data_IF_320291576422
#
_entry.id   IF_320291576422
#
_cell.length_a   1.000
_cell.length_b   1.000
_cell.length_c   1.000
_cell.angle_alpha   90.00
_cell.angle_beta   90.00
_cell.angle_gamma   90.00
#
_symmetry.space_group_name_H-M   'P 1'
#
loop_
_entity.id
_entity.type
_entity.pdbx_description
1 polymer ?
#
# COMPACT_ATOMS: atom_id res chain seq x y z
N UNK A 1 10.04 30.47 -5.95
CA UNK A 1 10.39 29.12 -6.84
C UNK A 1 9.02 28.53 -6.92
N UNK A 2 8.46 28.45 -7.62
CA UNK A 2 7.10 27.41 -8.51
C UNK A 2 7.50 25.78 -8.17
N UNK A 3 6.68 25.33 -7.42
CA UNK A 3 6.48 23.96 -7.02
C UNK A 3 5.56 23.01 -7.88
N UNK A 4 5.97 21.36 -8.18
CA UNK A 4 5.11 20.57 -8.80
C UNK A 4 3.91 19.96 -7.50
N UNK A 5 3.02 19.99 -7.81
CA UNK A 5 1.98 19.73 -7.00
C UNK A 5 1.54 17.83 -7.46
N UNK A 6 1.78 16.34 -6.63
CA UNK A 6 1.53 15.50 -7.49
C UNK A 6 0.33 14.87 -6.83
N UNK A 7 -1.16 14.74 -7.26
CA UNK A 7 -1.98 14.11 -6.78
C UNK A 7 -2.25 12.55 -7.01
N UNK A 8 -2.41 11.39 -6.33
CA UNK A 8 -2.83 10.09 -6.65
C UNK A 8 -3.84 9.81 -6.13
N UNK A 9 -5.06 9.67 -6.69
CA UNK A 9 -6.19 9.18 -6.38
C UNK A 9 -6.45 8.17 -5.98
N UNK A 10 -6.87 7.17 -5.35
CA UNK A 10 -7.84 6.08 -5.26
C UNK A 10 -8.71 5.69 -3.96
N UNK A 11 -9.72 5.15 -4.79
CA UNK A 11 -10.81 4.95 -3.30
C UNK A 11 -11.27 6.13 -2.64
N UNK A 12 -10.85 5.81 -1.17
CA UNK A 12 -10.89 6.91 -0.20
C UNK A 12 -9.45 7.53 0.25
N UNK A 13 -8.36 7.54 -0.22
CA UNK A 13 -7.22 7.86 -0.32
C UNK A 13 -6.86 8.89 -1.13
N UNK A 14 -6.17 9.98 -0.81
CA UNK A 14 -5.63 10.98 -1.84
C UNK A 14 -4.54 11.20 -1.50
N UNK A 15 -3.39 10.77 -1.94
CA UNK A 15 -2.07 11.15 -2.17
C UNK A 15 -1.37 12.10 -2.82
N UNK A 16 -0.63 13.45 -1.84
CA UNK A 16 -0.39 14.72 -2.51
C UNK A 16 1.43 14.66 -2.10
N UNK A 17 1.66 14.69 -3.29
CA UNK A 17 3.42 15.03 -3.30
C UNK A 17 3.53 16.69 -3.73
N UNK A 18 4.63 17.08 -3.21
CA UNK A 18 5.24 18.63 -3.47
C UNK A 18 6.30 18.48 -2.90
N UNK A 19 6.97 19.26 -4.76
CA UNK A 19 8.26 19.10 -4.87
C UNK A 19 8.77 20.32 -5.33
N UNK A 20 9.34 21.13 -5.11
CA UNK A 20 10.31 21.88 -5.98
C UNK A 20 11.11 21.21 -6.94
N UNK A 21 11.12 21.93 -8.26
CA UNK A 21 12.03 21.15 -9.52
C UNK A 21 13.03 22.47 -10.44
N UNK A 22 13.90 22.47 -10.34
CA UNK A 22 14.91 23.44 -11.21
C UNK A 22 14.15 23.64 -12.72
N UNK A 23 13.27 22.58 -13.05
CA UNK A 23 13.01 23.10 -14.74
C UNK A 23 11.93 24.22 -14.49
N UNK A 24 11.12 24.30 -13.57
CA UNK A 24 9.88 25.29 -13.48
C UNK A 24 9.94 26.38 -13.05
N UNK A 25 11.01 27.32 -12.83
CA UNK A 25 11.54 28.87 -12.66
C UNK A 25 12.66 29.09 -12.30
N UNK A 26 13.10 30.42 -12.15
CA UNK A 26 14.45 31.08 -11.78
C UNK A 26 14.51 31.18 -10.23
N UNK A 27 15.57 30.32 -9.89
CA UNK A 27 16.42 31.00 -8.63
C UNK A 27 15.20 30.89 -7.33
N UNK A 28 15.29 29.32 -6.80
CA UNK A 28 14.90 29.46 -5.46
C UNK A 28 16.35 28.80 -4.37
N UNK A 29 16.38 29.03 -3.47
CA UNK A 29 17.67 29.07 -2.68
C UNK A 29 17.92 27.25 -2.92
N UNK A 30 18.65 26.57 -3.77
CA UNK A 30 19.16 25.47 -3.47
C UNK A 30 19.96 25.15 -2.34
N UNK A 31 19.67 23.80 -2.05
CA UNK A 31 20.62 23.17 -0.88
C UNK A 31 21.61 22.45 -1.53
N UNK A 32 22.84 22.08 -1.28
CA UNK A 32 23.61 21.21 -1.83
C UNK A 32 23.49 19.66 -2.57
N UNK A 33 23.70 19.94 -3.79
CA UNK A 33 23.53 18.32 -4.43
C UNK A 33 24.45 17.67 -4.05
N UNK A 34 23.80 16.40 -3.32
CA UNK A 34 24.58 15.11 -2.73
C UNK A 34 24.27 13.83 -3.81
N UNK A 35 25.06 13.54 -4.14
CA UNK A 35 25.07 12.28 -5.02
C UNK A 35 24.62 11.54 -4.37
N UNK A 36 23.54 10.19 -4.18
CA UNK A 36 23.30 8.90 -3.41
C UNK A 36 24.36 8.19 -3.36
N UNK A 37 25.02 7.40 -2.33
CA UNK A 37 25.50 5.88 -2.08
C UNK A 37 24.57 5.23 -2.97
N UNK A 38 24.71 3.82 -3.35
CA UNK A 38 24.09 3.18 -4.06
C UNK A 38 22.97 2.26 -3.05
N UNK A 39 23.29 2.02 -1.48
CA UNK A 39 22.45 1.57 -0.90
C UNK A 39 21.31 2.94 -0.09
N UNK A 40 21.49 3.96 -0.44
CA UNK A 40 20.72 5.06 -0.35
C UNK A 40 19.58 4.73 -1.73
N UNK A 41 20.93 4.77 -2.96
CA UNK A 41 19.65 4.42 -4.16
C UNK A 41 18.72 3.15 -3.78
N UNK A 42 19.22 2.22 -3.38
CA UNK A 42 17.97 1.05 -3.42
C UNK A 42 16.70 1.00 -2.10
N UNK A 43 17.49 1.87 -1.13
CA UNK A 43 16.03 1.98 -0.32
C UNK A 43 15.45 3.05 -0.89
N UNK A 44 15.72 3.94 -1.86
CA UNK A 44 14.79 4.84 -2.92
C UNK A 44 14.09 4.18 -3.27
N UNK A 45 14.52 3.24 -4.23
CA UNK A 45 14.61 2.01 -5.53
C UNK A 45 12.91 1.11 -4.48
N UNK A 46 13.71 0.65 -3.28
CA UNK A 46 12.15 -0.39 -2.17
C UNK A 46 10.96 0.56 -1.99
N UNK A 47 11.47 2.05 -1.30
CA UNK A 47 10.00 2.71 -1.36
C UNK A 47 9.38 3.05 -2.50
N UNK A 48 9.81 3.74 -3.52
CA UNK A 48 9.26 3.39 -4.66
C UNK A 48 8.48 2.24 -5.10
N UNK A 49 9.11 1.06 -4.81
CA UNK A 49 8.10 -0.22 -5.74
C UNK A 49 7.04 -0.25 -4.40
N UNK A 50 7.65 0.20 -3.11
CA UNK A 50 6.47 -0.32 -1.96
C UNK A 50 4.88 0.28 -2.45
N UNK A 51 5.50 1.83 -2.38
CA UNK A 51 4.36 3.20 -2.79
C UNK A 51 4.17 2.55 -4.54
N UNK A 52 4.13 2.10 -5.10
CA UNK A 52 3.25 1.54 -6.73
C UNK A 52 2.84 0.41 -6.36
N UNK A 53 3.18 -0.60 -4.91
CA UNK A 53 2.51 -1.90 -5.31
C UNK A 53 1.11 -1.46 -3.69
N UNK A 54 1.26 -0.61 -2.93
CA UNK A 54 0.56 -0.40 -2.43
C UNK A 54 -0.85 0.57 -3.17
N UNK A 55 -0.26 1.49 -4.15
CA UNK A 55 -1.73 2.28 -4.55
C UNK A 55 -2.26 1.45 -5.92
N UNK A 56 -1.42 0.14 -5.89
CA UNK A 56 -2.20 -1.44 -7.10
C UNK A 56 -3.34 -2.22 -6.14
N UNK A 57 -2.53 -1.94 -5.26
CA UNK A 57 -3.97 -3.26 -3.76
C UNK A 57 -4.89 -2.34 -3.82
N UNK A 58 -4.30 -0.99 -3.15
CA UNK A 58 -5.57 -0.27 -2.63
C UNK A 58 -6.63 -0.07 -3.62
N UNK A 59 -6.39 0.62 -4.91
CA UNK A 59 -7.13 0.52 -6.07
C UNK A 59 -7.98 -0.59 -6.33
N UNK A 60 -7.49 -1.94 -6.52
CA UNK A 60 -8.25 -2.98 -6.97
C UNK A 60 -8.68 -4.10 -6.12
N UNK A 61 -8.28 -3.74 -4.83
CA UNK A 61 -8.78 -5.34 -3.57
C UNK A 61 -9.65 -4.42 -2.67
N UNK A 62 -10.40 -4.80 -2.00
CA UNK A 62 -11.23 -4.48 -1.37
C UNK A 62 -11.53 -5.24 0.38
N UNK A 63 -11.29 -4.62 1.29
CA UNK A 63 -11.66 -5.48 2.67
C UNK A 63 -12.52 -6.62 2.65
N UNK A 64 -11.79 -7.70 2.95
CA UNK A 64 -13.01 -9.12 2.58
C UNK A 64 -12.24 -9.45 1.58
N UNK A 65 -11.24 -8.89 0.67
CA UNK A 65 -10.54 -9.66 -0.42
C UNK A 65 -9.74 -10.97 0.37
N UNK A 66 -9.21 -11.87 -0.52
CA UNK A 66 -8.39 -12.70 -0.12
C UNK A 66 -6.80 -12.41 0.21
N UNK A 67 -6.16 -12.86 0.77
CA UNK A 67 -4.65 -13.37 1.08
C UNK A 67 -4.26 -14.60 1.48
N UNK A 68 -3.89 -15.50 0.24
CA UNK A 68 -3.97 -16.78 0.59
C UNK A 68 -2.00 -17.00 0.60
N UNK A 69 -1.69 -17.96 1.62
CA UNK A 69 -0.42 -18.67 1.29
C UNK A 69 -0.53 -19.98 1.12
N UNK A 70 0.19 -20.19 -0.35
CA UNK A 70 0.34 -21.62 -0.28
C UNK A 70 1.86 -22.24 -0.34
N UNK A 71 1.75 -23.25 0.41
CA UNK A 71 2.72 -24.68 0.19
C UNK A 71 2.47 -25.54 -0.08
N UNK A 72 3.74 -26.44 -0.29
CA UNK A 72 4.28 -27.37 -0.85
C UNK A 72 3.93 -28.55 0.43
N UNK A 73 3.51 -29.83 0.13
CA UNK A 73 3.53 -31.30 1.11
C UNK A 73 4.86 -31.13 1.77
N UNK A 74 4.55 -31.13 2.88
CA UNK A 74 5.82 -31.94 3.63
C UNK A 74 6.49 -33.46 3.10
N UNK A 75 8.48 -32.70 2.65
CA UNK A 75 8.60 -33.38 2.19
C UNK A 75 8.88 -33.35 0.27
N UNK A 76 8.33 -32.74 -0.19
CA UNK A 76 8.44 -32.08 -1.47
C UNK A 76 9.01 -30.57 -1.56
N UNK A 77 9.99 -30.69 -1.99
CA UNK A 77 10.66 -29.65 -2.35
C UNK A 77 11.20 -29.46 -3.93
N UNK A 78 9.99 -28.88 -4.77
CA UNK A 78 10.22 -28.49 -5.67
C UNK A 78 11.48 -27.60 -6.45
N UNK A 79 11.88 -27.42 -7.28
CA UNK A 79 12.80 -26.57 -8.07
C UNK A 79 12.22 -25.05 -8.40
N UNK A 80 13.04 -24.11 -8.25
CA UNK A 80 12.19 -22.83 -8.90
C UNK A 80 11.71 -22.97 -10.26
N UNK A 81 11.92 -24.02 -10.72
CA UNK A 81 11.76 -23.82 -12.08
C UNK A 81 10.12 -24.91 -12.35
N UNK A 82 10.13 -25.54 -11.61
CA UNK A 82 8.69 -26.76 -11.29
C UNK A 82 8.04 -26.05 -10.46
N UNK A 83 8.26 -25.37 -9.50
CA UNK A 83 7.61 -24.22 -8.51
C UNK A 83 7.01 -22.98 -9.66
N UNK A 84 7.25 -22.34 -10.36
CA UNK A 84 6.89 -21.53 -11.48
C UNK A 84 5.85 -22.43 -12.33
N UNK A 85 5.82 -23.39 -13.07
CA UNK A 85 5.04 -24.00 -13.71
C UNK A 85 4.01 -24.61 -12.90
N UNK A 86 4.16 -24.82 -11.50
CA UNK A 86 2.88 -25.55 -10.60
C UNK A 86 2.16 -24.04 -10.35
N UNK A 87 2.83 -23.12 -9.98
CA UNK A 87 1.89 -22.20 -9.55
C UNK A 87 1.58 -21.84 -11.40
N UNK A 88 1.90 -21.43 -12.02
CA UNK A 88 1.62 -21.47 -13.48
C UNK A 88 -0.14 -22.16 -13.81
N UNK A 89 -0.06 -23.24 -13.15
CA UNK A 89 -1.25 -24.07 -13.65
C UNK A 89 -2.43 -24.17 -12.59
N UNK A 90 -1.87 -23.76 -11.29
CA UNK A 90 -2.84 -23.31 -10.60
C UNK A 90 -3.93 -21.69 -10.72
N UNK A 91 -2.79 -21.00 -11.19
CA UNK A 91 -3.60 -19.42 -11.71
C UNK A 91 -4.10 -19.68 -12.98
N UNK A 92 -3.83 -20.60 -13.82
CA UNK A 92 -4.79 -21.44 -15.02
C UNK A 92 -6.26 -21.30 -14.30
N UNK A 93 -5.96 -22.52 -13.72
CA UNK A 93 -7.38 -23.47 -13.16
C UNK A 93 -8.31 -22.17 -11.78
N UNK A 94 -7.27 -21.76 -11.29
CA UNK A 94 -7.79 -20.40 -10.89
C UNK A 94 -8.85 -19.44 -11.78
N UNK A 95 -8.10 -18.83 -12.56
CA UNK A 95 -9.25 -18.00 -13.62
C UNK A 95 -10.13 -18.41 -14.14
N UNK A 96 -9.95 -19.98 -14.64
CA UNK A 96 -11.16 -20.69 -15.27
C UNK A 96 -12.27 -20.82 -14.50
N UNK A 97 -12.02 -21.20 -13.04
CA UNK A 97 -12.97 -21.45 -12.25
C UNK A 97 -13.97 -19.80 -11.88
N UNK A 98 -13.53 -18.52 -11.91
CA UNK A 98 -13.61 -17.74 -11.95
C UNK A 98 -14.29 -16.57 -13.22
N UNK A 99 -13.87 -17.46 -14.09
CA UNK A 99 -14.55 -16.91 -15.19
C UNK A 99 -15.87 -17.67 -15.65
N UNK A 100 -16.11 -19.00 -14.99
CA UNK A 100 -17.26 -19.81 -14.78
C UNK A 100 -18.56 -19.32 -14.16
N UNK A 101 -17.85 -18.42 -13.03
CA UNK A 101 -18.46 -17.91 -12.24
C UNK A 101 -19.48 -15.97 -12.96
N UNK A 102 -18.74 -15.92 -14.33
CA UNK A 102 -19.18 -14.58 -14.27
C UNK A 102 -17.90 -13.19 -13.83
N UNK A 103 -17.16 -13.55 -12.93
CA UNK A 103 -16.15 -13.03 -11.99
C UNK A 103 -14.76 -12.61 -12.87
N UNK A 104 -14.06 -11.69 -12.30
CA UNK A 104 -12.70 -11.31 -12.44
C UNK A 104 -12.20 -11.64 -11.93
N UNK A 105 -10.88 -12.23 -12.41
CA UNK A 105 -10.01 -12.64 -11.26
C UNK A 105 -8.96 -11.74 -11.31
N UNK A 106 -8.93 -10.99 -9.81
CA UNK A 106 -7.87 -10.06 -10.44
C UNK A 106 -6.64 -10.06 -8.84
N UNK A 107 -5.67 -10.39 -9.42
CA UNK A 107 -4.30 -11.21 -8.22
C UNK A 107 -2.87 -9.94 -8.35
N UNK A 108 -2.17 -10.62 -7.10
CA UNK A 108 -1.05 -9.73 -7.19
C UNK A 108 -0.29 -11.26 -6.21
N UNK A 109 0.48 -11.79 -7.26
CA UNK A 109 1.24 -13.00 -6.92
C UNK A 109 2.89 -12.93 -6.41
N UNK A 110 3.21 -13.30 -5.21
CA UNK A 110 5.04 -13.34 -5.10
C UNK A 110 5.10 -14.73 -4.73
N UNK A 111 6.23 -15.67 -5.26
CA UNK A 111 7.30 -16.40 -4.58
C UNK A 111 8.22 -16.39 -3.53
N UNK A 112 8.46 -16.63 -2.67
CA UNK A 112 9.66 -17.12 -1.87
C UNK A 112 10.22 -18.20 -2.00
N UNK A 113 11.44 -17.89 -1.92
CA UNK A 113 12.60 -19.03 -2.15
C UNK A 113 13.21 -19.20 -1.03
N UNK A 114 13.13 -19.25 0.27
CA UNK A 114 14.14 -18.89 1.19
C UNK A 114 13.59 -20.20 2.22
N UNK A 115 15.03 -20.50 2.66
CA UNK A 115 14.81 -21.50 4.05
C UNK A 115 14.64 -22.93 3.16
N UNK A 116 15.16 -23.27 2.12
CA UNK A 116 14.72 -24.59 1.03
C UNK A 116 12.89 -24.78 1.08
N UNK A 117 12.19 -23.83 1.14
CA UNK A 117 10.79 -24.16 1.09
C UNK A 117 10.28 -23.00 0.36
N UNK A 118 10.09 -23.17 -0.34
CA UNK A 118 9.15 -22.55 -1.93
C UNK A 118 7.71 -22.34 -1.30
N UNK A 119 7.06 -20.97 -1.02
CA UNK A 119 5.82 -21.05 -0.65
C UNK A 119 5.50 -19.55 -1.94
N UNK A 120 4.46 -19.32 -1.75
CA UNK A 120 3.66 -18.39 -2.95
C UNK A 120 2.52 -17.68 -1.70
N UNK A 121 2.31 -16.09 -2.06
CA UNK A 121 1.48 -15.39 -1.33
C UNK A 121 0.91 -14.95 -2.36
N UNK A 122 -0.42 -15.25 -2.50
CA UNK A 122 -0.95 -14.34 -3.25
C UNK A 122 -2.73 -13.44 -2.96
N UNK A 123 -2.55 -12.31 -3.21
CA UNK A 123 -3.91 -11.74 -3.45
C UNK A 123 -4.63 -11.60 -4.55
N UNK A 124 -6.16 -11.67 -4.20
CA UNK A 124 -7.05 -12.66 -4.80
C UNK A 124 -8.04 -11.83 -4.48
N UNK A 125 -9.16 -11.23 -4.91
CA UNK A 125 -10.39 -11.14 -5.35
C UNK A 125 -11.07 -11.95 -5.00
N UNK A 126 -12.29 -11.50 -3.90
CA UNK A 126 -13.05 -12.40 -3.82
C UNK A 126 -13.82 -12.77 -4.88
N UNK A 127 -14.67 -13.68 -4.83
CA UNK A 127 -16.05 -14.06 -5.69
C UNK A 127 -17.00 -13.46 -5.15
N UNK A 128 -18.28 -12.86 -5.75
CA UNK A 128 -19.55 -11.97 -5.38
C UNK A 128 -20.49 -12.93 -4.31
N UNK A 129 -20.35 -14.32 -4.22
CA UNK A 129 -20.85 -15.46 -3.49
C UNK A 129 -19.95 -15.28 -2.14
N UNK A 130 -18.61 -14.97 -1.74
CA UNK A 130 -17.74 -14.88 -1.02
C UNK A 130 -17.38 -16.60 -0.98
N UNK A 131 -17.31 -17.12 -2.08
CA UNK A 131 -16.91 -18.73 -2.15
C UNK A 131 -15.08 -18.85 -2.61
N UNK A 132 -14.82 -17.29 -2.87
CA UNK A 132 -13.61 -17.46 -3.42
C UNK A 132 -12.20 -18.36 -2.61
N UNK A 133 -12.20 -17.73 -1.43
CA UNK A 133 -11.06 -18.72 -0.26
C UNK A 133 -11.53 -20.37 0.08
N UNK A 134 -12.73 -20.88 -0.99
CA UNK A 134 -12.78 -22.47 -1.04
C UNK A 134 -12.26 -22.81 -2.44
N UNK A 135 -12.86 -21.75 -3.44
CA UNK A 135 -12.47 -22.04 -4.54
C UNK A 135 -10.87 -21.93 -5.14
N UNK A 136 -10.55 -20.92 -3.95
CA UNK A 136 -8.84 -20.96 -4.59
C UNK A 136 -8.25 -22.15 -3.94
N UNK A 137 -8.89 -22.91 -2.36
CA UNK A 137 -7.78 -23.89 -1.43
C UNK A 137 -8.50 -24.88 -2.58
N UNK A 138 -9.12 -25.18 -3.28
CA UNK A 138 -9.77 -26.27 -3.82
C UNK A 138 -9.10 -26.63 -5.24
N UNK A 139 -8.68 -25.47 -5.85
CA UNK A 139 -7.23 -25.75 -6.87
C UNK A 139 -6.19 -25.92 -6.57
N UNK A 140 -5.91 -25.88 -5.48
CA UNK A 140 -4.28 -25.90 -5.06
C UNK A 140 -4.45 -27.48 -4.41
N UNK A 141 -3.68 -28.00 -5.63
CA UNK A 141 -3.45 -29.47 -5.07
C UNK A 141 -2.17 -30.06 -4.69
N UNK A 142 -1.10 -29.14 -4.67
CA UNK A 142 0.27 -29.09 -4.72
C UNK A 142 0.64 -29.65 -2.90
N UNK A 143 -0.10 -28.96 -1.96
CA UNK A 143 -0.13 -28.85 -0.39
C UNK A 143 -0.97 -28.13 0.29
N UNK A 144 -0.34 -27.49 1.32
CA UNK A 144 -1.56 -26.50 1.77
C UNK A 144 -1.58 -25.24 1.14
N UNK A 145 -3.38 -25.01 1.45
CA UNK A 145 -4.00 -23.29 1.40
C UNK A 145 -4.04 -22.41 2.44
N UNK A 146 -3.05 -22.05 3.36
CA UNK A 146 -3.66 -20.83 3.84
C UNK A 146 -4.49 -19.37 3.55
N UNK A 147 -5.57 -18.81 3.94
CA UNK A 147 -6.52 -17.97 3.52
C UNK A 147 -6.65 -16.90 4.84
N UNK A 148 -5.99 -15.60 4.52
CA UNK A 148 -6.74 -14.79 5.65
C UNK A 148 -7.52 -13.60 4.75
N UNK A 149 -8.33 -12.83 5.31
CA UNK A 149 -9.42 -11.98 4.27
C UNK A 149 -8.08 -10.38 4.80
N UNK A 150 -8.01 -9.76 3.76
CA UNK A 150 -7.29 -8.20 4.13
C UNK A 150 -8.33 -7.49 5.01
N UNK A 151 -7.77 -6.56 5.29
CA UNK A 151 -8.13 -5.74 6.54
C UNK A 151 -9.09 -4.67 6.52
N UNK A 152 -10.12 -4.93 7.05
CA UNK A 152 -10.85 -3.62 6.93
C UNK A 152 -10.63 -2.14 6.98
N UNK A 153 -9.26 -1.62 7.36
CA UNK A 153 -8.74 -0.57 7.36
C UNK A 153 -8.53 0.05 6.31
N UNK A 154 -8.23 -1.00 5.14
CA UNK A 154 -7.32 -1.28 3.47
C UNK A 154 -6.49 -0.59 3.75
N UNK A 155 -5.34 -0.35 4.81
CA UNK A 155 -4.20 0.13 4.93
C UNK A 155 -3.29 -1.50 4.25
N UNK A 156 -2.99 -0.85 3.04
CA UNK A 156 -2.12 -1.97 2.95
C UNK A 156 -0.67 -1.62 2.71
N UNK A 157 -0.44 -0.84 3.11
CA UNK A 157 1.24 -0.56 3.11
C UNK A 157 2.06 -1.34 4.07
N UNK A 158 1.69 -2.30 5.10
CA UNK A 158 2.18 -2.81 5.58
C UNK A 158 2.56 -4.02 4.86
N UNK A 159 1.35 -4.80 4.45
CA UNK A 159 1.33 -5.41 3.14
C UNK A 159 2.09 -6.01 1.92
N UNK A 160 2.09 -4.36 1.47
CA UNK A 160 3.24 -4.19 0.20
C UNK A 160 4.69 -4.13 0.78
N UNK A 161 4.79 -3.54 1.99
CA UNK A 161 6.13 -3.53 2.41
C UNK A 161 6.57 -5.06 3.12
N UNK A 162 5.78 -5.82 3.48
CA UNK A 162 6.10 -7.19 3.37
C UNK A 162 6.34 -8.05 1.99
N UNK A 163 5.71 -7.88 1.15
CA UNK A 163 5.69 -8.55 -0.12
C UNK A 163 6.97 -8.03 -0.79
N UNK A 164 7.24 -6.71 -0.54
CA UNK A 164 8.53 -6.13 -1.16
C UNK A 164 9.85 -6.52 -0.44
N UNK A 165 9.85 -6.67 0.97
CA UNK A 165 10.96 -7.49 1.64
C UNK A 165 11.19 -8.45 1.47
N UNK A 166 10.21 -9.52 1.23
CA UNK A 166 10.82 -10.73 1.44
C UNK A 166 10.98 -11.28 -0.20
N UNK A 167 10.73 -10.46 -0.89
CA UNK A 167 11.65 -10.55 -2.51
C UNK A 167 12.47 -9.50 -2.70
N UNK A 168 13.11 -8.62 -1.46
CA UNK A 168 14.31 -8.22 -1.64
C UNK A 168 15.34 -9.14 -1.49
N UNK A 169 15.29 -9.95 -0.26
CA UNK A 169 16.50 -11.09 0.16
C UNK A 169 16.73 -11.88 -1.49
N UNK A 170 16.03 -12.33 -2.35
CA UNK A 170 16.17 -13.09 -3.49
C UNK A 170 16.71 -12.19 -4.86
N UNK A 171 16.30 -11.03 -4.55
CA UNK A 171 16.76 -10.48 -6.01
C UNK A 171 18.07 -9.53 -5.49
N UNK A 172 19.27 -10.33 -4.50
CA UNK A 172 20.22 -9.63 -3.75
C UNK A 172 21.16 -11.08 -4.17
N UNK A 173 20.44 -12.42 -4.36
CA UNK A 173 21.09 -13.85 -5.03
C UNK A 173 21.84 -14.09 -6.31
N UNK A 174 22.72 -13.35 -6.83
CA UNK A 174 23.42 -13.69 -8.15
C UNK A 174 22.50 -15.00 -9.06
N UNK A 175 22.18 -16.01 -8.65
CA UNK A 175 21.19 -16.78 -8.86
C UNK A 175 19.89 -17.13 -9.52
N UNK A 176 19.82 -15.45 -8.77
CA UNK A 176 18.08 -15.02 -8.60
C UNK A 176 18.01 -15.24 -10.31
N UNK A 177 16.98 -15.59 -11.52
CA UNK A 177 16.96 -15.10 -12.16
C UNK A 177 15.68 -13.89 -13.16
N UNK A 178 14.51 -14.10 -11.74
CA UNK A 178 13.43 -13.30 -11.65
C UNK A 178 13.18 -11.68 -12.00
N UNK A 179 13.12 -11.99 -13.21
CA UNK A 179 12.78 -10.27 -14.13
C UNK A 179 11.79 -9.19 -12.77
N UNK A 180 11.10 -9.86 -12.08
CA UNK A 180 10.43 -8.78 -11.16
C UNK A 180 10.27 -9.31 -9.82
N UNK A 181 9.37 -9.03 -8.58
CA UNK A 181 9.48 -8.99 -7.29
C UNK A 181 8.17 -9.59 -7.13
N UNK A 182 7.43 -9.24 -7.88
CA UNK A 182 5.78 -9.77 -7.88
C UNK A 182 5.79 -9.44 -9.37
N UNK A 183 4.33 -11.01 -9.41
CA UNK A 183 3.55 -10.89 -10.86
C UNK A 183 2.01 -10.36 -10.26
N UNK A 184 1.32 -9.75 -11.45
CA UNK A 184 0.26 -9.13 -11.07
C UNK A 184 -1.26 -9.28 -12.19
N UNK A 185 -2.01 -9.27 -12.44
CA UNK A 185 -3.38 -9.66 -13.42
C UNK A 185 -3.13 -8.48 -14.56
N UNK A 186 -3.51 -8.39 -15.48
CA UNK A 186 -3.23 -7.75 -16.65
C UNK A 186 -4.57 -6.33 -16.28
N UNK A 187 -5.51 -6.95 -15.10
CA UNK A 187 -6.60 -6.31 -15.19
C UNK A 187 -6.74 -5.26 -13.97
N UNK A 188 -5.93 -5.49 -13.25
CA UNK A 188 -5.42 -4.31 -12.34
C UNK A 188 -5.31 -3.03 -12.90
N UNK A 189 -5.97 -1.89 -12.54
CA UNK A 189 -6.12 -0.80 -12.70
C UNK A 189 -4.78 -0.13 -11.46
N UNK A 190 -3.94 1.18 -12.64
CA UNK A 190 -2.51 2.12 -11.85
C UNK A 190 -3.62 3.24 -11.57
N UNK A 191 -3.73 3.71 -10.10
CA UNK A 191 -4.13 5.29 -9.93
C UNK A 191 -3.39 6.41 -10.93
N UNK A 192 -3.97 7.26 -11.66
CA UNK A 192 -3.52 7.92 -12.60
C UNK A 192 -2.76 9.01 -11.27
N UNK A 193 -1.82 9.54 -11.60
CA UNK A 193 -0.70 10.52 -10.73
C UNK A 193 -0.83 12.34 -11.77
N UNK A 194 -1.82 12.89 -11.40
CA UNK A 194 -1.91 13.93 -11.65
C UNK A 194 -0.56 15.12 -11.23
N UNK A 195 -0.60 15.99 -12.14
CA UNK A 195 0.27 16.88 -12.14
C UNK A 195 0.00 18.28 -12.22
N UNK A 196 0.51 19.52 -11.33
CA UNK A 196 0.22 20.52 -11.46
C UNK A 196 1.19 21.17 -11.47
N UNK A 197 1.42 22.65 -12.15
CA UNK A 197 2.65 23.48 -11.84
C UNK A 197 1.75 24.44 -10.61
N UNK A 198 2.46 24.60 -9.31
CA UNK A 198 2.04 25.53 -8.77
C UNK A 198 2.80 27.56 -8.63
N UNK A 199 2.06 28.12 -9.68
CA UNK A 199 2.43 29.49 -9.29
C UNK A 199 3.11 29.87 -7.99
N UNK A 200 3.23 29.71 -7.22
CA UNK A 200 3.26 30.09 -5.54
C UNK A 200 5.18 29.44 -5.07
N UNK A 201 5.94 30.35 -4.70
CA UNK A 201 7.12 30.06 -4.47
C UNK A 201 6.94 28.77 -3.39
N UNK A 202 6.25 28.51 -2.71
CA UNK A 202 6.32 28.13 -1.57
C UNK A 202 4.89 27.11 -1.12
N UNK A 203 5.06 26.47 -0.80
CA UNK A 203 3.24 25.85 0.10
C UNK A 203 3.12 25.95 1.21
N UNK A 204 2.32 26.29 2.36
CA UNK A 204 1.49 26.57 3.16
C UNK A 204 2.41 25.56 4.67
N UNK A 205 3.36 26.26 5.81
CA UNK A 205 3.37 25.37 6.38
C UNK A 205 2.70 24.67 7.47
N UNK A 206 1.36 25.41 7.55
CA UNK A 206 0.14 24.90 7.91
C UNK A 206 -0.35 23.77 6.90
N UNK A 207 -0.57 22.64 7.12
CA UNK A 207 -1.38 21.77 5.95
C UNK A 207 -2.97 21.76 6.20
N UNK A 208 -3.60 22.32 5.48
CA UNK A 208 -4.75 22.46 5.40
C UNK A 208 -5.66 20.97 5.03
N UNK A 209 -6.32 20.67 5.34
CA UNK A 209 -6.93 19.33 5.30
C UNK A 209 -8.46 19.67 4.80
N UNK A 210 -8.98 19.17 3.92
CA UNK A 210 -10.35 19.67 3.01
C UNK A 210 -10.85 18.69 3.87
N UNK A 211 -12.49 19.66 3.83
CA UNK A 211 -13.35 19.00 4.60
C UNK A 211 -13.95 17.67 3.91
N UNK A 212 -14.05 17.14 5.17
CA UNK A 212 -14.56 15.69 4.89
C UNK A 212 -13.18 14.33 4.93
N UNK A 213 -12.24 15.04 5.00
CA UNK A 213 -10.97 14.45 5.21
C UNK A 213 -10.31 14.19 6.35
N UNK A 214 -9.44 13.10 6.45
CA UNK A 214 -8.65 13.54 7.54
C UNK A 214 -6.87 13.24 7.75
N UNK A 215 -5.81 13.81 8.46
CA UNK A 215 -4.67 13.53 7.56
C UNK A 215 -4.19 12.29 8.37
N UNK A 216 -4.05 11.40 7.63
CA UNK A 216 -2.54 10.27 8.16
C UNK A 216 -1.36 10.96 8.04
N UNK A 217 -1.23 11.22 9.79
CA UNK A 217 0.33 11.57 10.29
C UNK A 217 1.54 10.89 9.97
N UNK A 218 1.25 9.57 10.05
CA UNK A 218 2.05 8.57 10.00
C UNK A 218 2.89 8.92 8.69
N UNK A 219 1.98 9.28 7.62
CA UNK A 219 2.28 9.09 6.50
C UNK A 219 2.82 10.79 5.87
N UNK A 220 2.93 12.06 7.06
CA UNK A 220 3.49 13.09 6.33
C UNK A 220 4.88 13.23 6.43
N UNK A 221 5.77 13.42 5.54
CA UNK A 221 7.27 13.82 5.60
C UNK A 221 7.53 15.28 4.85
N UNK A 222 8.29 15.72 5.86
CA UNK A 222 8.80 16.87 5.41
C UNK A 222 10.64 16.82 4.98
N UNK A 223 11.25 17.37 4.13
CA UNK A 223 12.41 17.19 3.95
C UNK A 223 13.06 17.68 2.36
N UNK A 224 14.37 17.62 2.47
CA UNK A 224 14.92 18.06 1.02
C UNK A 224 15.64 16.86 0.51
N UNK A 225 15.09 16.58 -0.81
CA UNK A 225 15.53 15.86 -1.75
C UNK A 225 17.02 15.72 -2.02
N UNK A 226 17.42 14.83 -2.50
CA UNK A 226 18.96 14.42 -3.31
C UNK A 226 19.34 15.45 -3.91
N UNK A 227 18.47 16.33 -4.91
CA UNK A 227 18.88 17.45 -5.66
C UNK A 227 19.04 18.78 -5.25
N UNK A 228 18.67 18.29 -3.61
CA UNK A 228 18.66 19.85 -3.04
C UNK A 228 17.56 20.78 -2.86
N UNK A 229 16.62 19.89 -3.34
CA UNK A 229 14.63 20.58 -3.41
C UNK A 229 14.20 20.11 -1.88
N UNK A 230 12.96 21.53 -1.38
CA UNK A 230 12.02 21.42 -0.72
C UNK A 230 11.00 20.09 -1.14
N UNK A 231 10.64 19.22 -0.20
CA UNK A 231 9.35 17.87 -1.00
C UNK A 231 8.75 18.15 0.49
N UNK A 232 7.27 17.46 0.26
CA UNK A 232 6.88 16.92 1.47
C UNK A 232 5.96 16.41 0.79
N UNK A 233 5.49 15.04 1.38
CA UNK A 233 4.47 13.83 1.21
C UNK A 233 3.17 13.68 2.19
N UNK A 234 2.26 13.59 1.82
CA UNK A 234 1.38 13.05 3.07
C UNK A 234 -0.15 12.10 2.06
N UNK A 235 -0.79 11.48 3.28
CA UNK A 235 -2.08 10.87 2.57
C UNK A 235 -3.33 11.81 3.25
N UNK A 236 -4.06 11.92 2.63
CA UNK A 236 -5.64 12.27 3.42
C UNK A 236 -6.78 11.28 2.20
N UNK A 237 -7.15 10.78 4.13
CA UNK A 237 -7.95 9.99 4.12
C UNK A 237 -9.14 10.61 4.01
N UNK A 238 -10.48 10.01 3.24
CA UNK A 238 -11.76 10.13 3.18
C UNK A 238 -12.93 9.81 4.48
N UNK A 239 -13.14 10.66 5.45
CA UNK A 239 -14.21 10.12 6.08
C UNK A 239 -15.20 9.98 5.85
N UNK A 240 -15.96 8.83 5.57
CA UNK A 240 -17.20 8.55 5.40
C UNK A 240 -18.16 8.81 6.65
N UNK A 241 -19.29 8.94 6.09
CA UNK A 241 -20.63 10.32 6.91
C UNK A 241 -20.80 9.04 7.96
N UNK A 242 -20.42 7.59 8.12
CA UNK A 242 -20.71 6.63 9.85
C UNK A 242 -19.69 7.00 10.51
N UNK A 243 -18.23 7.53 10.26
CA UNK A 243 -17.33 7.62 10.95
C UNK A 243 -17.21 8.98 11.64
N UNK A 244 -17.66 9.89 11.29
CA UNK A 244 -18.28 11.38 11.26
C UNK A 244 -18.83 11.38 12.68
N UNK A 245 -19.78 10.54 12.63
CA UNK A 245 -20.57 10.45 13.95
C UNK A 245 -19.66 9.85 15.01
N UNK A 246 -18.81 8.80 14.78
CA UNK A 246 -18.10 8.10 15.79
C UNK A 246 -16.89 9.31 16.36
N UNK A 247 -16.95 9.93 15.32
CA UNK A 247 -15.34 11.03 15.85
C UNK A 247 -15.50 12.18 16.65
N UNK A 248 -17.38 12.45 16.25
CA UNK A 248 -18.43 14.03 16.65
C UNK A 248 -18.52 13.14 18.13
N UNK A 249 -19.03 11.81 18.46
CA UNK A 249 -19.24 11.91 19.89
C UNK A 249 -17.94 11.33 20.61
N UNK A 250 -17.30 11.18 20.29
CA UNK A 250 -15.18 11.12 21.13
C UNK A 250 -15.29 12.83 21.77
N UNK A 251 -15.20 13.58 20.32
CA UNK A 251 -15.13 14.75 21.07
C UNK A 251 -16.18 15.34 21.99
N UNK A 252 -17.28 15.15 21.60
CA UNK A 252 -18.57 15.28 22.76
C UNK A 252 -18.27 14.38 23.90
N UNK A 253 -17.83 13.41 24.23
CA UNK A 253 -17.54 12.69 25.43
C UNK A 253 -16.72 13.10 26.23
N UNK A 254 -15.59 13.16 25.78
CA UNK A 254 -14.33 14.26 26.15
C UNK A 254 -14.23 15.44 27.07
N UNK A 255 -15.27 16.48 26.27
CA UNK A 255 -15.90 17.37 26.56
C UNK A 255 -16.32 17.52 27.85
N UNK A 256 -17.29 16.57 27.81
CA UNK A 256 -18.47 16.15 28.92
C UNK A 256 -17.55 15.78 30.22
N UNK A 257 -16.38 14.93 29.73
CA UNK A 257 -15.83 14.55 31.21
C UNK A 257 -14.68 15.47 31.65
N UNK A 258 -14.09 16.49 30.79
CA UNK A 258 -13.67 17.38 31.37
C UNK A 258 -14.23 18.80 32.25
N UNK A 259 -15.88 18.65 32.26
CA UNK A 259 -16.56 19.55 32.23
C UNK A 259 -17.51 18.86 33.97
N UNK A 260 -17.32 17.74 33.84
CA UNK A 260 -17.62 17.23 35.08
C UNK A 260 -16.50 16.50 36.25
N UNK A 261 -15.19 16.87 35.30
CA UNK A 261 -13.87 17.00 36.33
C UNK A 261 -13.73 18.45 37.07
N UNK A 262 -14.31 19.75 36.53
CA UNK A 262 -13.89 21.15 37.40
C UNK A 262 -14.85 21.30 37.75
N UNK A 263 -16.17 20.80 37.91
CA UNK A 263 -17.06 20.83 38.26
C UNK A 263 -16.89 20.29 40.20
N UNK A 264 -16.12 19.54 39.68
CA UNK A 264 -16.40 18.51 41.50
C UNK A 264 -15.19 18.87 41.76
N UNK A 265 -14.26 19.82 41.34
CA UNK A 265 -13.36 20.78 42.31
C UNK A 265 -13.79 22.28 43.10
N UNK A 266 -14.90 22.36 42.81
CA UNK A 266 -15.52 23.41 43.31
C UNK A 266 -16.50 23.52 44.42
N UNK A 267 -16.73 22.08 44.41
CA UNK A 267 -17.87 22.08 46.03
C UNK A 267 -17.01 20.87 47.27
N UNK A 268 -15.98 21.21 47.16
CA UNK A 268 -14.66 20.90 47.94
C UNK A 268 -14.17 22.31 48.95
N UNK A 269 -14.61 23.19 48.61
CA UNK A 269 -14.03 24.14 49.69
C UNK A 269 -15.47 25.57 50.33
N UNK A 270 -15.71 25.02 51.43
CA UNK A 270 -16.47 25.70 52.20
C UNK A 270 -16.58 25.00 53.83
#
# INVERSE_FOLDING_TARGET
MPYVKKVCRYKNVEEVERVHAGRYGKGGKREDRRLPTPEEMEKINERNVITKLRRKIHANFDPGDLWLTLTYRQGSCPTPEEAQKKIGNYMERLRRAYRKQGAECKWVLVTEYLNKRIHHHLILSDLPDGTGAKVAAGKWTDGGAHCKFLYEDGQYENLAAYIVKETQKHFRDPGYQAKSRYSCSRNLVDPPVRRQIMKRDDWPEELRVPKGFYLDRDSLHNGVNRLGFKYQYYRLIRTDRKERKKHGNRKKQSKNQSKRDAGDKKAGSS
#
